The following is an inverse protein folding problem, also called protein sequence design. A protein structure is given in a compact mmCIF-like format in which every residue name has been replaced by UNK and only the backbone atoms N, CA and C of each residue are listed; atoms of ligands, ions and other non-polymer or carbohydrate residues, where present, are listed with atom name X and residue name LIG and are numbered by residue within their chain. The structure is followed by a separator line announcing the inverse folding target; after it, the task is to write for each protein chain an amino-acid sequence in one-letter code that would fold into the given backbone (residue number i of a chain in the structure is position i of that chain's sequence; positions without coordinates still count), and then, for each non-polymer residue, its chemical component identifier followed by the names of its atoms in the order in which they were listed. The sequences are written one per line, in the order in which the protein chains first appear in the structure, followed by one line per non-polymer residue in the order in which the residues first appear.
data_IF_241505245996
#
_entry.id   IF_241505245996
#
_cell.length_a   1.000
_cell.length_b   1.000
_cell.length_c   1.000
_cell.angle_alpha   90.00
_cell.angle_beta   90.00
_cell.angle_gamma   90.00
#
_symmetry.space_group_name_H-M   'P 1'
#
loop_
_entity.id
_entity.type
_entity.pdbx_description
1 polymer ?
#
# COMPACT_ATOMS: atom_id res chain seq x y z
N UNK A 1 -6.32 9.83 -24.09
CA UNK A 1 -6.31 9.34 -22.57
C UNK A 1 -4.76 9.04 -22.13
N UNK A 2 -3.91 9.61 -21.54
CA UNK A 2 -3.57 11.07 -21.41
C UNK A 2 -2.25 11.00 -20.52
N UNK A 3 -1.10 11.88 -21.16
CA UNK A 3 0.07 12.28 -20.52
C UNK A 3 -0.05 12.01 -19.19
N UNK A 4 -0.84 13.05 -18.39
CA UNK A 4 -0.43 12.44 -17.03
C UNK A 4 -1.04 11.86 -16.20
N UNK A 5 -2.05 10.73 -16.61
CA UNK A 5 -2.21 9.35 -16.29
C UNK A 5 -0.86 8.55 -16.49
N UNK A 6 -0.15 8.42 -17.32
CA UNK A 6 1.14 7.80 -17.11
C UNK A 6 2.15 8.32 -16.40
N UNK A 7 2.23 9.93 -16.17
CA UNK A 7 3.01 10.13 -15.12
C UNK A 7 2.94 9.82 -13.76
N UNK A 8 1.22 10.19 -13.49
CA UNK A 8 0.85 9.54 -12.38
C UNK A 8 1.37 8.56 -11.66
N UNK A 9 1.15 7.47 -12.59
CA UNK A 9 1.21 6.34 -12.45
C UNK A 9 2.92 5.90 -12.06
N UNK A 10 3.71 6.56 -12.83
CA UNK A 10 4.82 6.24 -12.77
C UNK A 10 6.05 7.27 -11.87
N UNK A 11 5.33 8.43 -11.55
CA UNK A 11 5.91 9.24 -10.41
C UNK A 11 6.28 9.00 -9.13
N UNK A 12 5.76 7.84 -8.48
CA UNK A 12 6.05 7.29 -7.42
C UNK A 12 7.62 6.89 -7.64
N UNK A 13 7.90 5.69 -8.39
CA UNK A 13 8.80 4.78 -9.16
C UNK A 13 10.08 5.82 -9.32
N UNK A 14 9.72 7.11 -9.81
CA UNK A 14 10.52 8.21 -10.05
C UNK A 14 11.21 8.72 -8.88
N UNK A 15 10.61 8.78 -8.04
CA UNK A 15 11.30 9.80 -6.78
C UNK A 15 11.79 8.46 -6.06
N UNK A 16 11.80 6.85 -6.15
CA UNK A 16 12.43 6.06 -5.51
C UNK A 16 13.37 5.88 -6.18
N UNK A 17 13.26 6.15 -7.74
CA UNK A 17 14.98 5.66 -8.67
C UNK A 17 16.10 7.03 -8.09
N UNK A 18 15.08 8.35 -8.21
CA UNK A 18 15.79 9.44 -7.85
C UNK A 18 16.79 9.22 -6.64
N UNK A 19 15.94 9.32 -5.81
CA UNK A 19 16.42 8.81 -4.06
C UNK A 19 17.23 7.56 -4.09
N UNK A 20 17.16 6.99 -4.66
CA UNK A 20 18.32 5.92 -5.17
C UNK A 20 19.83 5.75 -5.57
N UNK A 21 19.22 6.65 -6.55
CA UNK A 21 20.49 7.08 -7.79
C UNK A 21 21.16 7.98 -7.26
N UNK A 22 20.55 9.23 -6.43
CA UNK A 22 21.56 10.38 -5.71
C UNK A 22 22.16 9.36 -4.25
N UNK A 23 21.68 8.66 -3.50
CA UNK A 23 21.89 8.08 -2.66
C UNK A 23 23.83 7.20 -3.10
N UNK A 24 23.26 6.65 -4.25
CA UNK A 24 24.65 5.18 -4.90
C UNK A 24 25.30 6.30 -5.57
N UNK A 25 25.17 6.91 -6.29
CA UNK A 25 26.48 7.88 -7.21
C UNK A 25 26.40 9.28 -7.06
N UNK A 26 27.32 9.53 -6.33
CA UNK A 26 27.45 10.56 -5.66
C UNK A 26 28.27 11.70 -7.18
N UNK A 27 28.76 10.78 -8.27
CA UNK A 27 28.67 11.59 -9.91
C UNK A 27 27.44 12.34 -10.46
N UNK A 28 26.26 11.63 -9.54
CA UNK A 28 24.74 11.85 -10.27
C UNK A 28 24.11 13.03 -9.53
N UNK A 29 24.61 13.02 -8.27
CA UNK A 29 24.67 14.28 -7.60
C UNK A 29 24.85 15.60 -7.97
N UNK A 30 26.15 15.58 -8.11
CA UNK A 30 27.44 16.34 -8.69
C UNK A 30 26.68 17.19 -9.92
N UNK A 31 26.24 16.55 -10.36
CA UNK A 31 25.36 16.61 -12.04
C UNK A 31 24.05 17.28 -11.93
N UNK A 32 23.19 16.81 -11.08
CA UNK A 32 22.13 17.67 -11.01
C UNK A 32 22.46 19.22 -9.90
N UNK A 33 23.39 19.08 -9.15
CA UNK A 33 23.60 20.27 -8.35
C UNK A 33 24.20 21.28 -9.57
N UNK A 34 25.14 20.69 -10.22
CA UNK A 34 25.69 21.62 -11.66
C UNK A 34 24.24 22.49 -12.23
N UNK A 35 23.56 21.43 -12.92
CA UNK A 35 22.23 21.78 -13.33
C UNK A 35 21.92 22.74 -12.73
N UNK A 36 21.07 22.50 -11.33
CA UNK A 36 20.67 23.70 -10.49
C UNK A 36 21.07 25.14 -10.64
N UNK A 37 22.42 25.08 -10.31
CA UNK A 37 23.55 26.36 -10.25
C UNK A 37 23.08 26.71 -11.88
N UNK A 38 23.47 26.26 -13.02
CA UNK A 38 23.50 26.67 -14.07
C UNK A 38 22.31 27.58 -15.12
N UNK A 39 20.89 26.22 -13.85
CA UNK A 39 20.18 26.82 -15.06
C UNK A 39 19.11 27.45 -14.00
N UNK A 40 19.56 28.06 -12.44
CA UNK A 40 18.56 28.66 -11.44
C UNK A 40 17.12 27.90 -11.24
N UNK A 41 17.56 26.98 -11.57
CA UNK A 41 16.16 25.46 -11.62
C UNK A 41 16.04 25.37 -9.91
N UNK A 42 14.42 24.92 -9.58
CA UNK A 42 14.48 24.30 -8.37
C UNK A 42 15.11 22.81 -8.52
N UNK A 43 15.26 21.83 -7.26
CA UNK A 43 16.04 20.61 -7.33
C UNK A 43 15.03 19.70 -7.93
N UNK A 44 15.50 18.73 -8.80
CA UNK A 44 14.79 17.72 -9.35
C UNK A 44 13.82 17.01 -9.17
N UNK A 45 13.64 16.67 -7.86
CA UNK A 45 12.85 16.29 -6.89
C UNK A 45 11.63 17.28 -6.81
N UNK A 46 11.58 18.65 -6.68
CA UNK A 46 10.59 19.49 -6.73
C UNK A 46 10.16 20.01 -7.95
N UNK A 47 10.75 19.96 -8.85
CA UNK A 47 10.15 19.51 -10.57
C UNK A 47 9.51 18.54 -10.63
N UNK A 48 9.79 17.56 -10.29
CA UNK A 48 8.98 16.13 -10.73
C UNK A 48 7.91 16.36 -9.74
N UNK A 49 7.59 17.43 -9.05
CA UNK A 49 6.36 16.88 -7.80
C UNK A 49 5.16 18.11 -8.30
N UNK A 50 5.80 18.83 -9.29
CA UNK A 50 4.64 20.00 -10.09
C UNK A 50 3.97 19.76 -10.38
N UNK A 51 4.06 18.95 -11.44
CA UNK A 51 2.73 18.48 -12.15
C UNK A 51 1.51 17.24 -11.26
N UNK A 52 2.29 16.90 -10.61
CA UNK A 52 1.38 16.13 -9.11
C UNK A 52 0.23 16.95 -8.35
N UNK A 53 1.10 18.25 -8.17
CA UNK A 53 0.92 19.39 -7.29
C UNK A 53 -0.58 20.39 -8.06
N UNK A 54 0.12 20.42 -9.45
CA UNK A 54 -1.06 21.33 -10.59
C UNK A 54 -2.14 20.36 -10.84
N UNK A 55 -2.26 19.12 -11.24
CA UNK A 55 -3.27 18.71 -11.54
C UNK A 55 -4.67 19.01 -10.20
N UNK A 56 -4.29 18.77 -8.84
CA UNK A 56 -4.86 18.97 -7.87
C UNK A 56 -5.18 20.38 -7.95
N UNK A 57 -4.84 21.56 -8.28
CA UNK A 57 -5.51 22.98 -8.15
C UNK A 57 -6.35 22.92 -8.77
N UNK A 58 -6.03 22.27 -10.16
CA UNK A 58 -7.06 22.99 -11.70
C UNK A 58 -8.82 22.53 -10.86
N UNK A 59 -8.79 21.60 -10.36
CA UNK A 59 -10.74 21.62 -9.81
C UNK A 59 -10.89 22.99 -8.93
N UNK A 60 -9.50 23.14 -8.21
CA UNK A 60 -10.19 24.33 -7.21
C UNK A 60 -10.10 25.79 -7.94
N UNK A 61 -9.41 26.27 -9.16
CA UNK A 61 -8.98 27.29 -9.83
C UNK A 61 -11.13 27.21 -10.66
N UNK A 62 -10.84 26.00 -11.20
CA UNK A 62 -12.26 26.11 -11.83
C UNK A 62 -13.39 26.54 -11.08
N UNK A 63 -13.46 25.89 -10.05
CA UNK A 63 -14.70 26.39 -8.66
C UNK A 63 -14.62 27.59 -8.45
N UNK A 64 -12.86 28.47 -8.79
CA UNK A 64 -13.23 29.40 -8.28
C UNK A 64 -13.49 30.77 -9.35
N UNK A 65 -13.54 30.62 -10.38
CA UNK A 65 -14.10 31.20 -11.55
C UNK A 65 -15.56 30.79 -11.99
N UNK A 66 -16.19 29.44 -11.96
CA UNK A 66 -17.50 29.31 -11.33
C UNK A 66 -18.38 30.69 -10.47
N UNK A 67 -17.25 30.34 -9.21
CA UNK A 67 -17.64 31.06 -8.33
C UNK A 67 -17.97 33.41 -8.61
N UNK A 68 -17.71 33.58 -9.91
CA UNK A 68 -17.34 34.88 -10.05
C UNK A 68 -18.50 34.98 -11.98
N UNK A 69 -18.86 33.57 -12.42
CA UNK A 69 -19.49 33.78 -13.55
C UNK A 69 -20.73 33.92 -13.51
N UNK A 70 -21.46 34.47 -14.20
CA UNK A 70 -22.93 34.85 -14.11
C UNK A 70 -23.56 33.21 -14.13
N UNK A 71 -24.57 32.56 -13.88
CA UNK A 71 -25.36 31.18 -14.13
C UNK A 71 -25.85 30.77 -14.99
N UNK A 72 -26.03 31.98 -16.02
CA UNK A 72 -27.01 31.76 -17.35
C UNK A 72 -25.73 32.25 -18.57
N UNK A 73 -24.69 32.14 -18.29
CA UNK A 73 -23.22 31.98 -19.21
C UNK A 73 -23.61 30.47 -19.77
N UNK A 74 -23.63 30.29 -20.97
CA UNK A 74 -23.18 28.91 -21.89
C UNK A 74 -21.87 28.95 -21.78
N UNK A 75 -20.56 29.43 -20.85
CA UNK A 75 -19.51 29.06 -20.51
C UNK A 75 -19.47 28.11 -19.31
N UNK A 76 -20.77 28.15 -18.25
CA UNK A 76 -20.55 27.68 -17.31
C UNK A 76 -20.40 25.87 -16.94
N UNK A 77 -21.21 25.71 -18.07
CA UNK A 77 -21.54 24.09 -18.75
C UNK A 77 -20.02 23.67 -19.02
N UNK A 78 -19.24 24.07 -19.44
CA UNK A 78 -17.89 23.68 -20.02
C UNK A 78 -17.27 23.88 -18.79
N UNK A 79 -16.87 24.59 -18.37
CA UNK A 79 -16.33 25.15 -16.70
C UNK A 79 -16.53 23.93 -15.71
N UNK A 80 -17.45 23.67 -15.75
CA UNK A 80 -18.26 22.01 -14.89
C UNK A 80 -17.57 20.77 -15.30
N UNK A 81 -17.57 20.84 -16.40
CA UNK A 81 -17.22 19.48 -17.31
C UNK A 81 -15.72 19.86 -17.35
N UNK A 82 -14.81 20.74 -17.36
CA UNK A 82 -14.34 20.71 -17.37
C UNK A 82 -12.91 20.71 -15.58
N UNK A 83 -13.72 21.13 -14.94
CA UNK A 83 -13.53 20.79 -13.43
C UNK A 83 -13.77 19.48 -13.20
N UNK A 84 -14.72 18.32 -13.58
CA UNK A 84 -15.42 17.07 -13.70
C UNK A 84 -13.45 16.49 -14.08
N UNK A 85 -13.21 16.95 -15.02
CA UNK A 85 -12.55 15.71 -15.54
C UNK A 85 -11.00 16.51 -15.19
N UNK A 86 -10.78 17.37 -14.50
CA UNK A 86 -9.78 17.79 -13.55
C UNK A 86 -9.57 16.96 -12.67
N UNK A 87 -11.08 16.77 -11.44
CA UNK A 87 -11.25 16.01 -10.64
C UNK A 87 -10.85 14.58 -10.69
N UNK A 88 -11.16 13.90 -11.83
CA UNK A 88 -11.44 12.71 -12.16
C UNK A 88 -9.62 12.27 -12.57
N UNK A 89 -8.93 12.96 -12.81
CA UNK A 89 -7.81 12.74 -12.94
C UNK A 89 -6.30 13.05 -12.24
N UNK A 90 -6.87 13.89 -11.13
CA UNK A 90 -6.25 14.26 -9.93
C UNK A 90 -6.85 12.96 -9.05
N UNK A 91 -7.98 12.60 -9.04
CA UNK A 91 -8.29 11.15 -7.85
C UNK A 91 -7.52 10.37 -8.39
N UNK A 92 -7.72 9.70 -9.64
CA UNK A 92 -6.95 8.57 -10.98
C UNK A 92 -5.41 8.20 -10.30
N UNK A 93 -4.81 9.32 -9.06
CA UNK A 93 -3.34 8.69 -8.59
C UNK A 93 -3.58 8.11 -7.46
N UNK A 94 -4.50 8.07 -6.80
CA UNK A 94 -4.53 7.12 -5.48
C UNK A 94 -5.44 5.59 -5.72
N UNK A 95 -6.16 5.34 -7.11
CA UNK A 95 -6.14 4.13 -7.46
C UNK A 95 -4.46 3.57 -8.18
N UNK A 96 -3.77 3.00 -7.58
CA UNK A 96 -2.64 2.28 -7.41
C UNK A 96 -2.79 0.81 -7.75
N UNK A 97 -3.30 0.34 -9.15
CA UNK A 97 -3.03 -0.79 -9.49
C UNK A 97 -2.18 -1.79 -8.30
N UNK A 98 -1.09 -1.27 -8.76
CA UNK A 98 0.39 -1.96 -7.62
C UNK A 98 -0.31 -2.45 -5.71
N UNK A 99 -0.68 -1.00 -5.60
CA UNK A 99 -0.94 -1.50 -3.91
C UNK A 99 -1.92 -2.11 -3.66
N UNK A 100 -2.98 -1.83 -4.70
CA UNK A 100 -4.25 -2.94 -4.73
C UNK A 100 -3.98 -4.33 -4.40
N UNK A 101 -3.18 -4.45 -5.16
CA UNK A 101 -2.82 -6.01 -5.75
C UNK A 101 -1.69 -6.70 -4.47
N UNK A 102 -0.90 -5.56 -3.82
CA UNK A 102 -0.41 -6.21 -3.03
C UNK A 102 -1.59 -6.27 -1.42
N UNK A 103 -2.72 -5.52 -1.59
CA UNK A 103 -3.58 -5.77 -0.73
C UNK A 103 -4.09 -6.82 -1.01
N UNK A 104 -4.51 -7.40 -1.85
CA UNK A 104 -5.47 -8.44 -2.05
C UNK A 104 -4.71 -9.62 -2.15
N UNK A 105 -3.27 -9.19 -2.51
CA UNK A 105 -2.06 -10.92 -1.82
C UNK A 105 -1.97 -10.54 -0.23
N UNK A 106 -2.06 -10.14 0.42
CA UNK A 106 -2.41 -9.63 1.80
C UNK A 106 -3.75 -10.75 2.35
N UNK A 107 -4.78 -9.92 1.66
CA UNK A 107 -5.63 -10.11 1.90
C UNK A 107 -5.64 -12.30 2.00
N UNK A 108 -5.17 -12.17 0.55
CA UNK A 108 -5.65 -13.95 0.15
C UNK A 108 -4.55 -14.93 1.21
N UNK A 109 -3.31 -14.28 1.77
CA UNK A 109 -2.16 -15.23 2.46
C UNK A 109 -3.26 -15.28 3.93
N UNK A 110 -4.00 -14.21 4.49
CA UNK A 110 -4.41 -13.92 6.06
C UNK A 110 -5.89 -15.07 5.83
N UNK A 111 -6.87 -15.13 4.66
CA UNK A 111 -8.13 -15.95 5.24
C UNK A 111 -7.37 -17.73 4.50
N UNK A 112 -8.24 -18.43 5.52
CA UNK A 112 -8.16 -19.76 4.92
C UNK A 112 -8.74 -20.20 3.82
N UNK A 113 -8.23 -20.67 3.06
CA UNK A 113 -9.26 -21.27 1.71
C UNK A 113 -9.89 -20.27 0.50
N UNK A 114 -8.75 -19.18 0.85
CA UNK A 114 -9.30 -17.86 -0.14
C UNK A 114 -9.02 -18.28 -1.66
N UNK A 115 -9.78 -18.13 -2.67
CA UNK A 115 -9.09 -18.67 -3.97
C UNK A 115 -8.53 -18.07 -4.81
N UNK A 116 -7.96 -18.12 -5.49
CA UNK A 116 -6.44 -17.26 -6.27
C UNK A 116 -7.08 -16.38 -7.44
N UNK A 117 -8.39 -16.52 -7.32
CA UNK A 117 -9.31 -15.72 -8.47
C UNK A 117 -9.78 -14.21 -7.45
N UNK A 118 -9.55 -14.08 -6.23
CA UNK A 118 -9.39 -13.02 -5.44
C UNK A 118 -8.76 -12.01 -6.17
N UNK A 119 -7.32 -12.06 -5.84
CA UNK A 119 -5.87 -11.40 -6.83
C UNK A 119 -6.03 -10.93 -8.33
N UNK A 120 -6.85 -9.84 -8.95
CA UNK A 120 -7.37 -9.50 -9.97
C UNK A 120 -6.67 -8.03 -10.51
N UNK A 121 -6.40 -7.56 -11.60
CA UNK A 121 -5.92 -6.08 -11.91
C UNK A 121 -6.87 -5.05 -11.72
N UNK A 122 -8.62 -6.31 -12.30
CA UNK A 122 -9.67 -4.74 -11.77
C UNK A 122 -10.09 -4.88 -10.85
N UNK A 123 -9.45 -5.57 -10.11
CA UNK A 123 -10.21 -5.36 -8.17
C UNK A 123 -10.22 -4.43 -7.52
N UNK A 124 -10.87 -3.85 -7.32
CA UNK A 124 -10.56 -2.53 -5.92
C UNK A 124 -11.59 -2.77 -4.97
N UNK A 125 -11.10 -2.92 -3.23
CA UNK A 125 -12.11 -3.39 -2.41
C UNK A 125 -12.68 -1.85 -2.26
N UNK A 126 -13.93 -1.48 -1.73
CA UNK A 126 -14.54 -0.40 -1.75
C UNK A 126 -14.69 -0.16 -0.31
N UNK A 127 -15.39 -1.30 0.26
CA UNK A 127 -15.45 -1.56 1.70
C UNK A 127 -15.78 -2.75 2.68
N UNK A 128 -15.71 -2.53 4.18
CA UNK A 128 -16.05 -3.97 4.83
C UNK A 128 -17.51 -3.36 5.61
N UNK A 129 -18.04 -4.28 5.67
CA UNK A 129 -19.18 -4.70 7.24
C UNK A 129 -18.81 -5.88 7.96
N UNK A 130 -18.70 -5.64 9.18
CA UNK A 130 -19.13 -6.39 10.58
C UNK A 130 -20.27 -6.48 10.80
N UNK A 131 -20.57 -7.79 10.53
CA UNK A 131 -21.99 -8.36 10.40
C UNK A 131 -21.78 -10.04 11.28
N UNK A 132 -23.20 -10.50 11.72
CA UNK A 132 -23.87 -11.44 12.56
C UNK A 132 -23.96 -12.36 11.54
N UNK A 133 -23.93 -13.55 11.20
CA UNK A 133 -24.83 -15.13 11.00
C UNK A 133 -26.18 -14.72 11.74
N UNK A 134 -27.52 -14.84 10.78
CA UNK A 134 -28.34 -14.91 11.53
C UNK A 134 -28.86 -16.15 11.46
N UNK A 135 -29.53 -16.66 11.85
CA UNK A 135 -30.40 -18.10 11.61
C UNK A 135 -31.94 -17.74 11.34
N UNK A 136 -32.45 -18.33 9.91
CA UNK A 136 -33.69 -17.71 9.61
C UNK A 136 -34.23 -18.40 10.45
N UNK A 137 -34.24 -19.48 10.71
CA UNK A 137 -35.40 -20.60 11.42
C UNK A 137 -35.94 -19.99 13.03
N UNK A 138 -33.96 -19.74 13.87
CA UNK A 138 -34.16 -19.44 15.16
C UNK A 138 -33.87 -18.26 15.30
N UNK A 139 -34.27 -17.15 14.75
CA UNK A 139 -33.48 -15.91 14.97
C UNK A 139 -32.65 -15.12 15.58
N UNK A 140 -31.64 -16.51 16.10
CA UNK A 140 -30.46 -16.29 17.26
C UNK A 140 -29.20 -15.85 16.12
N UNK A 141 -28.62 -14.94 17.29
CA UNK A 141 -27.20 -14.28 16.59
C UNK A 141 -26.26 -15.88 16.74
N UNK A 142 -26.01 -15.89 15.50
CA UNK A 142 -24.84 -16.90 15.06
C UNK A 142 -23.34 -16.26 15.09
N UNK A 143 -22.72 -16.66 14.38
CA UNK A 143 -21.18 -16.61 13.94
C UNK A 143 -20.66 -15.22 13.41
N UNK A 144 -19.90 -14.48 14.07
CA UNK A 144 -19.43 -13.03 13.46
C UNK A 144 -18.81 -13.45 11.80
N UNK A 145 -18.80 -12.62 11.05
CA UNK A 145 -18.76 -12.76 9.45
C UNK A 145 -18.50 -10.58 9.47
N UNK A 146 -17.41 -10.71 8.45
CA UNK A 146 -17.01 -9.78 7.52
C UNK A 146 -17.43 -9.89 6.11
N UNK A 147 -18.08 -9.01 5.48
CA UNK A 147 -18.69 -8.68 4.11
C UNK A 147 -17.23 -7.51 3.74
N UNK A 148 -16.80 -8.45 2.90
CA UNK A 148 -15.80 -7.58 2.01
C UNK A 148 -16.61 -7.07 0.58
N UNK A 149 -16.61 -5.57 0.36
CA UNK A 149 -17.21 -5.19 -0.73
C UNK A 149 -16.04 -4.87 -1.90
N UNK A 150 -16.06 -5.78 -2.87
CA UNK A 150 -14.79 -5.36 -4.23
C UNK A 150 -15.91 -4.48 -5.27
N UNK A 151 -15.44 -4.22 -6.34
CA UNK A 151 -15.62 -3.49 -7.11
C UNK A 151 -16.82 -4.70 -8.26
N UNK A 152 -16.81 -5.90 -8.31
CA UNK A 152 -16.82 -6.92 -8.86
C UNK A 152 -17.89 -7.53 -7.81
N UNK A 153 -17.66 -8.02 -6.73
CA UNK A 153 -18.10 -9.19 -6.03
C UNK A 153 -17.92 -8.77 -4.37
N UNK A 154 -19.28 -9.23 -3.61
CA UNK A 154 -18.44 -9.23 -2.34
C UNK A 154 -17.84 -10.81 -1.51
N UNK A 155 -17.12 -10.81 -1.01
CA UNK A 155 -16.71 -11.63 -0.17
C UNK A 155 -17.21 -11.97 1.34
N UNK A 156 -17.63 -13.20 1.44
CA UNK A 156 -18.36 -13.32 2.77
C UNK A 156 -16.90 -14.27 3.04
N UNK A 157 -16.27 -13.64 4.67
CA UNK A 157 -15.16 -14.08 5.30
C UNK A 157 -16.06 -14.54 6.76
N UNK A 158 -15.91 -15.49 7.38
CA UNK A 158 -15.73 -16.02 8.58
C UNK A 158 -14.72 -15.40 9.83
N UNK A 159 -15.05 -14.91 10.69
CA UNK A 159 -13.68 -13.69 11.73
C UNK A 159 -14.19 -14.83 12.84
N UNK A 160 -12.76 -14.85 13.60
CA UNK A 160 -12.51 -15.01 15.11
C UNK A 160 -13.17 -14.53 15.57
N UNK A 161 -13.67 -14.81 17.12
CA UNK A 161 -14.10 -14.22 17.75
C UNK A 161 -13.33 -12.85 18.78
N UNK A 162 -13.92 -11.47 18.59
CA UNK A 162 -12.94 -10.57 19.18
C UNK A 162 -12.53 -9.76 18.31
N UNK A 163 -11.94 -9.89 17.39
CA UNK A 163 -11.16 -9.33 16.18
C UNK A 163 -12.79 -8.78 15.38
N UNK A 164 -12.20 -7.13 14.58
CA UNK A 164 -12.32 -6.77 13.91
C UNK A 164 -12.50 -7.18 12.32
N UNK A 165 -13.21 -6.42 11.10
CA UNK A 165 -12.54 -6.50 10.03
C UNK A 165 -11.65 -5.70 9.68
N UNK A 166 -11.62 -4.42 10.51
CA UNK A 166 -10.54 -3.49 10.30
C UNK A 166 -9.10 -4.16 10.32
N UNK A 167 -8.81 -5.29 11.16
CA UNK A 167 -7.42 -5.79 11.49
C UNK A 167 -7.45 -6.09 10.25
N UNK A 168 -7.81 -6.80 9.08
CA UNK A 168 -7.58 -7.26 7.74
C UNK A 168 -7.14 -6.18 6.73
N UNK A 169 -7.36 -4.68 7.13
CA UNK A 169 -6.64 -3.93 6.61
C UNK A 169 -5.53 -2.76 6.89
N UNK A 170 -5.67 -2.54 8.25
CA UNK A 170 -4.31 -2.11 9.16
C UNK A 170 -3.39 -3.15 8.97
N UNK A 171 -3.26 -4.31 8.58
CA UNK A 171 -2.12 -4.93 7.68
C UNK A 171 -1.19 -3.90 6.85
N UNK A 172 -1.25 -3.34 6.38
CA UNK A 172 -0.66 -1.91 5.97
C UNK A 172 0.16 -1.46 6.54
N UNK A 173 -0.57 -0.80 7.41
CA UNK A 173 0.82 -0.17 8.64
C UNK A 173 1.66 -0.71 9.17
N UNK A 174 1.24 -1.97 9.61
CA UNK A 174 2.22 -2.84 10.19
C UNK A 174 3.15 -3.24 9.10
N UNK A 175 2.82 -3.84 7.99
CA UNK A 175 3.77 -4.49 6.86
C UNK A 175 4.48 -3.13 6.54
N UNK A 176 4.33 -1.91 6.24
CA UNK A 176 5.18 -1.27 5.46
C UNK A 176 5.75 -0.36 6.95
N UNK A 177 5.97 -0.34 8.11
CA UNK A 177 6.49 -0.46 9.40
C UNK A 177 7.54 -1.47 9.65
N UNK A 178 7.18 -2.83 9.53
CA UNK A 178 8.10 -3.78 9.69
C UNK A 178 9.33 -3.91 8.85
N UNK A 179 8.75 -3.30 6.78
CA UNK A 179 9.79 -3.25 6.02
C UNK A 179 10.80 -2.21 6.81
N UNK A 180 10.12 -1.23 6.98
CA UNK A 180 10.83 -0.26 7.46
C UNK A 180 12.11 -0.32 8.94
N UNK A 181 11.66 -0.77 9.61
CA UNK A 181 11.93 -1.44 11.25
C UNK A 181 12.92 -2.63 10.64
N UNK A 182 13.01 -3.53 9.67
CA UNK A 182 14.23 -4.68 9.61
C UNK A 182 14.68 -3.97 8.38
N UNK A 183 14.22 -2.93 7.72
CA UNK A 183 15.65 -2.20 6.87
C UNK A 183 16.67 -1.28 7.81
N UNK A 184 16.08 -0.68 8.88
CA UNK A 184 17.02 0.52 9.81
C UNK A 184 17.70 -0.53 10.82
N UNK A 185 17.18 -1.91 11.42
CA UNK A 185 17.73 -3.09 12.03
C UNK A 185 19.24 -3.87 11.09
N UNK A 186 19.11 -3.97 9.75
CA UNK A 186 19.96 -4.30 8.70
C UNK A 186 20.98 -3.51 8.74
N UNK A 187 20.74 -2.24 8.52
CA UNK A 187 21.57 -0.80 8.46
C UNK A 187 22.46 -0.55 9.93
N UNK A 188 21.74 -0.58 10.40
CA UNK A 188 22.77 -0.55 12.16
C UNK A 188 23.21 -1.25 12.45
N UNK A 189 23.08 -3.11 11.77
CA UNK A 189 23.63 -4.33 12.15
C UNK A 189 24.80 -4.32 10.84
N UNK A 190 24.76 -3.58 9.91
CA UNK A 190 26.03 -3.45 8.79
C UNK A 190 26.99 -2.34 9.56
N UNK A 191 26.58 -1.29 10.26
CA UNK A 191 26.93 -0.21 10.55
C UNK A 191 28.33 -0.94 12.05
N UNK A 192 27.66 -1.57 13.04
CA UNK A 192 28.44 -1.79 13.86
C UNK A 192 29.01 -3.06 13.59
N UNK A 193 29.20 -3.81 12.59
CA UNK A 193 29.81 -4.80 12.03
C UNK A 193 31.27 -3.82 11.11
N UNK A 194 30.95 -2.95 10.22
CA UNK A 194 32.10 -1.70 10.14
C UNK A 194 33.21 -1.23 10.93
N UNK A 195 32.23 -0.68 12.16
CA UNK A 195 33.23 -0.32 13.32
C UNK A 195 33.77 -1.15 14.13
N UNK A 196 33.72 -2.64 14.32
CA UNK A 196 34.44 -3.41 14.86
C UNK A 196 35.47 -4.09 14.21
N UNK A 197 35.26 -3.62 12.36
CA UNK A 197 36.59 -4.14 11.64
C UNK A 197 37.35 -2.96 11.74
N UNK A 198 36.86 -1.67 11.75
CA UNK A 198 37.99 -0.72 11.80
C UNK A 198 38.88 -0.64 12.90
N UNK A 199 38.06 -1.40 14.01
CA UNK A 199 38.97 -1.40 15.21
C UNK A 199 40.21 -2.40 15.70
N UNK A 200 39.81 -3.13 15.35
CA UNK A 200 40.61 -4.46 14.81
C UNK A 200 41.50 -4.10 13.53
N UNK A 201 41.74 -3.28 12.72
CA UNK A 201 42.62 -2.90 12.01
C UNK A 201 43.65 -1.65 12.09
N UNK A 202 43.77 -1.35 13.84
CA UNK A 202 43.92 -0.14 14.24
C UNK A 202 45.13 -0.47 15.46
N UNK A 203 44.54 -1.83 15.89
CA UNK A 203 45.69 -2.30 16.98
C UNK A 203 46.78 -3.21 16.35
N UNK A 204 47.88 -3.23 15.76
CA UNK A 204 48.87 -4.00 15.70
C UNK A 204 49.97 -3.08 16.04
N UNK A 205 51.12 -3.36 17.13
CA UNK A 205 52.15 -3.36 16.87
C UNK A 205 52.87 -4.73 17.33
N UNK A 206 53.15 -5.40 16.49
CA UNK A 206 54.42 -5.97 16.27
C UNK A 206 54.74 -7.27 17.20
N UNK A 207 54.74 -8.61 16.84
CA UNK A 207 55.29 -9.67 17.11
C UNK A 207 54.94 -10.80 18.65
N UNK A 208 54.78 -11.52 18.05
CA UNK A 208 55.12 -12.93 18.73
C UNK A 208 54.37 -14.21 18.42
N UNK A 209 54.33 -15.25 17.52
CA UNK A 209 53.79 -16.81 17.57
C UNK A 209 54.94 -17.21 18.92
N UNK A 210 54.61 -18.90 19.18
CA UNK A 210 53.35 -19.58 18.85
C UNK A 210 53.05 -20.69 19.93
N UNK A 211 51.92 -20.98 19.18
CA UNK A 211 51.31 -22.27 19.40
C UNK A 211 50.38 -22.98 20.33
N UNK A 212 49.39 -24.16 20.09
CA UNK A 212 48.33 -24.15 20.28
C UNK A 212 47.39 -25.23 20.94
N UNK A 213 46.47 -25.23 21.41
CA UNK A 213 45.48 -26.29 22.27
C UNK A 213 43.94 -26.34 22.29
N UNK A 214 43.09 -27.17 21.03
CA UNK A 214 41.75 -27.59 21.40
C UNK A 214 40.42 -26.79 22.45
N UNK A 215 39.75 -26.40 21.61
CA UNK A 215 38.48 -27.06 22.34
C UNK A 215 37.28 -27.03 22.36
N UNK A 216 36.09 -26.98 21.41
CA UNK A 216 34.93 -27.44 21.04
C UNK A 216 33.68 -26.16 21.15
N UNK A 217 33.12 -26.07 19.83
CA UNK A 217 31.38 -24.88 20.12
C UNK A 217 30.47 -25.89 20.55
N UNK A 218 29.97 -25.17 21.44
CA UNK A 218 28.78 -25.19 21.49
C UNK A 218 27.53 -24.81 21.16
N UNK A 219 26.77 -25.48 19.93
CA UNK A 219 25.73 -25.06 19.39
C UNK A 219 24.55 -25.15 20.40
N UNK A 220 23.55 -24.16 20.62
CA UNK A 220 22.38 -24.02 21.28
C UNK A 220 21.66 -23.11 20.64
N UNK A 221 20.73 -23.60 20.04
CA UNK A 221 19.41 -23.18 19.46
C UNK A 221 18.70 -21.84 18.45
N UNK A 222 18.92 -22.79 17.17
CA UNK A 222 18.42 -21.61 16.20
C UNK A 222 16.73 -22.40 16.35
N UNK A 223 16.44 -21.60 17.56
CA UNK A 223 14.32 -22.30 17.95
C UNK A 223 13.50 -20.80 18.22
N UNK A 224 14.24 -19.96 18.42
CA UNK A 224 13.58 -18.67 18.97
C UNK A 224 12.58 -17.91 17.49
N UNK A 225 13.64 -18.04 16.38
CA UNK A 225 12.55 -17.27 14.90
C UNK A 225 11.43 -17.94 14.56
N UNK A 226 11.10 -19.01 14.39
CA UNK A 226 10.57 -20.14 14.42
C UNK A 226 8.85 -19.94 15.10
N UNK A 227 8.98 -19.28 16.16
CA UNK A 227 8.29 -19.37 17.00
C UNK A 227 7.81 -18.17 17.15
N UNK A 228 8.43 -16.83 16.60
CA UNK A 228 7.25 -15.80 16.62
C UNK A 228 6.55 -15.90 14.96
N UNK A 229 7.13 -16.61 14.37
CA UNK A 229 5.75 -16.95 13.04
C UNK A 229 4.14 -17.42 13.29
N UNK A 230 4.22 -18.33 14.30
CA UNK A 230 3.01 -19.06 14.76
C UNK A 230 2.22 -18.50 16.08
N UNK A 231 2.02 -16.90 15.77
CA UNK A 231 1.21 -16.53 17.10
C UNK A 231 -0.12 -15.86 16.13
N UNK A 232 -0.53 -16.06 15.38
CA UNK A 232 -1.91 -15.67 14.67
C UNK A 232 -2.48 -17.12 13.90
N UNK A 233 -3.14 -17.52 14.93
CA UNK A 233 -3.93 -18.70 14.35
C UNK A 233 -4.80 -18.54 13.19
N UNK A 234 -4.89 -18.46 11.73
CA UNK A 234 -5.73 -18.44 10.80
C UNK A 234 -6.78 -18.73 11.16
N UNK A 235 -7.73 -17.97 11.96
CA UNK A 235 -8.86 -18.21 12.38
C UNK A 235 -10.09 -17.31 11.47
N UNK A 236 -9.70 -16.77 9.97
CA UNK A 236 -10.42 -16.33 9.10
C UNK A 236 -10.66 -16.94 7.76
N UNK A 237 -12.20 -17.37 8.34
CA UNK A 237 -12.23 -18.79 7.01
C UNK A 237 -13.30 -18.08 5.94
N UNK A 238 -12.68 -18.18 4.42
CA UNK A 238 -13.31 -18.12 3.61
C UNK A 238 -15.04 -18.86 3.52
N UNK A 239 -15.96 -18.35 3.53
CA UNK A 239 -17.34 -18.52 3.06
C UNK A 239 -18.15 -18.85 2.02
N UNK A 240 -17.28 -17.66 1.11
CA UNK A 240 -18.25 -17.83 -0.10
C UNK A 240 -18.23 -16.28 -1.08
N UNK A 241 -18.40 -16.78 -2.33
CA UNK A 241 -18.49 -14.85 -2.96
C UNK A 241 -20.12 -14.45 -3.26
N UNK A 242 -20.13 -13.72 -3.83
CA UNK A 242 -21.30 -13.56 -4.28
C UNK A 242 -21.67 -12.20 -5.10
N UNK A 243 -21.45 -12.63 -6.73
CA UNK A 243 -21.44 -11.67 -7.60
C UNK A 243 -22.35 -10.36 -7.14
N UNK A 244 -21.92 -8.81 -7.34
CA UNK A 244 -22.95 -7.73 -7.37
C UNK A 244 -23.88 -7.82 -8.35
N UNK A 245 -23.56 -8.26 -9.64
CA UNK A 245 -24.80 -8.34 -10.39
C UNK A 245 -26.33 -9.34 -10.39
N UNK A 246 -25.54 -10.52 -9.65
CA UNK A 246 -26.54 -11.20 -9.13
C UNK A 246 -27.32 -10.65 -7.62
N UNK A 247 -26.69 -10.05 -7.03
CA UNK A 247 -27.11 -9.29 -5.71
C UNK A 247 -27.96 -8.35 -6.30
N UNK A 248 -27.64 -7.89 -7.21
CA UNK A 248 -28.88 -6.53 -7.34
C UNK A 248 -30.31 -7.03 -8.51
N UNK A 249 -29.73 -8.21 -8.60
CA UNK A 249 -31.23 -8.84 -9.60
C UNK A 249 -32.10 -9.55 -8.15
N UNK A 250 -31.31 -10.36 -7.45
CA UNK A 250 -32.13 -10.68 -5.98
C UNK A 250 -32.74 -9.33 -5.20
N UNK A 251 -32.37 -8.49 -4.96
CA UNK A 251 -32.82 -7.24 -4.43
C UNK A 251 -33.98 -6.76 -5.24
N UNK A 252 -34.07 -6.72 -6.25
CA UNK A 252 -34.67 -5.67 -7.62
C UNK A 252 -36.20 -6.95 -7.23
N UNK A 253 -35.78 -8.45 -7.30
CA UNK A 253 -36.97 -9.21 -6.98
C UNK A 253 -38.36 -9.33 -6.01
N UNK A 254 -36.64 -9.28 -4.63
CA UNK A 254 -37.67 -9.06 -3.77
C UNK A 254 -38.33 -7.94 -2.92
N UNK A 255 -37.83 -6.61 -3.98
CA UNK A 255 -38.52 -5.99 -4.14
C UNK A 255 -39.89 -5.37 -4.58
N UNK A 256 -40.03 -6.81 -6.13
CA UNK A 256 -41.16 -6.54 -7.02
C UNK A 256 -42.05 -7.51 -6.02
N UNK A 257 -41.68 -8.39 -5.20
CA UNK A 257 -42.16 -9.18 -4.02
C UNK A 257 -42.94 -8.26 -3.34
N UNK A 258 -42.95 -7.59 -2.88
CA UNK A 258 -43.18 -7.08 -1.32
C UNK A 258 -44.09 -4.88 -1.57
N UNK A 259 -43.97 -5.09 -3.04
CA UNK A 259 -44.81 -4.23 -3.83
C UNK A 259 -46.14 -4.37 -4.19
#
# INVERSE_FOLDING_TARGET
MGCYKQYLMRYKRAQDTYTTLSRKLPAFKALLERCVQANNINTLNNLLVEPTQRIVKYPLLFKGILSGTKKESPEVEGIVEAAELASQIAHMEKAKPEQTAEILFNLRNTIENCPDTLVSQNRSIVSYLDAYETNLLTGERGKPITLILFSDKVMIVRRPKGVSGETLFQLKEDVDERKRREKEEKERREREKRLKQDDTKKNDPSSAAPTPTSATPGSLGNGAMAAAMMMFGKDWKFMGWVDILKLKLAIVEQSKIFS
#
